data_IF_641943864713
#
_entry.id   IF_641943864713
#
_cell.length_a   1.000
_cell.length_b   1.000
_cell.length_c   1.000
_cell.angle_alpha   90.00
_cell.angle_beta   90.00
_cell.angle_gamma   90.00
#
_symmetry.space_group_name_H-M   'P 1'
#
loop_
_entity.id
_entity.type
_entity.pdbx_description
1 polymer ?
#
# COMPACT_ATOMS: atom_id res chain seq x y z
N UNK A 1 -0.23 11.02 -1.52
CA UNK A 1 -0.78 9.44 -0.61
C UNK A 1 -1.74 9.60 -0.12
N UNK A 2 -2.62 10.42 -0.26
CA UNK A 2 -4.03 10.57 0.42
C UNK A 2 -4.98 10.09 -0.77
N UNK A 3 -4.48 10.41 -1.70
CA UNK A 3 -5.76 9.58 -2.90
C UNK A 3 -5.66 8.56 -2.80
N UNK A 4 -4.07 7.69 -2.82
CA UNK A 4 -4.11 6.28 -3.09
C UNK A 4 -4.64 5.55 -1.85
N UNK A 5 -4.27 6.12 -0.05
CA UNK A 5 -4.74 5.94 0.50
C UNK A 5 -6.67 5.56 0.61
N UNK A 6 -7.16 6.69 0.24
CA UNK A 6 -8.80 6.68 0.01
C UNK A 6 -9.15 5.14 -1.03
N UNK A 7 -8.27 5.13 -2.16
CA UNK A 7 -8.73 3.73 -2.83
C UNK A 7 -8.37 2.59 -1.81
N UNK A 8 -7.25 2.50 -1.50
CA UNK A 8 -7.24 1.32 -0.30
C UNK A 8 -8.26 1.49 0.91
N UNK A 9 -8.99 2.24 1.45
CA UNK A 9 -9.92 2.36 2.48
C UNK A 9 -11.02 1.81 1.97
N UNK A 10 -11.31 2.49 0.74
CA UNK A 10 -12.90 2.28 -0.12
C UNK A 10 -12.71 0.94 -0.57
N UNK A 11 -11.59 0.20 -0.53
CA UNK A 11 -11.82 -1.02 -1.50
C UNK A 11 -11.56 -0.72 -3.17
N UNK A 12 -11.42 0.16 -3.98
CA UNK A 12 -10.88 0.69 -5.04
C UNK A 12 -10.01 0.49 -5.61
N UNK A 13 -9.72 -1.03 -6.41
CA UNK A 13 -8.58 -1.66 -6.73
C UNK A 13 -8.45 -1.62 -8.13
N UNK A 14 -9.44 -0.77 -8.54
CA UNK A 14 -9.54 -0.48 -10.05
C UNK A 14 -8.72 0.69 -10.34
N UNK A 15 -9.21 2.00 -9.71
CA UNK A 15 -8.66 3.24 -9.95
C UNK A 15 -6.67 3.33 -8.77
N UNK A 16 -6.96 1.88 -7.90
CA UNK A 16 -5.60 2.00 -6.80
C UNK A 16 -4.95 0.95 -8.75
N UNK A 17 -5.01 0.19 -9.13
CA UNK A 17 -4.32 -0.32 -10.04
C UNK A 17 -4.10 0.69 -11.23
N UNK A 18 -5.03 1.22 -11.83
CA UNK A 18 -4.97 2.53 -13.12
C UNK A 18 -4.03 3.18 -12.75
N UNK A 19 -3.93 3.91 -11.71
CA UNK A 19 -2.97 5.22 -11.16
C UNK A 19 -1.48 4.19 -10.78
N UNK A 20 -1.29 3.41 -10.24
CA UNK A 20 0.23 2.55 -9.58
C UNK A 20 0.64 1.72 -11.31
N UNK A 21 0.29 1.45 -12.16
CA UNK A 21 0.07 0.88 -13.39
C UNK A 21 0.51 2.15 -14.82
N UNK A 22 0.10 3.12 -14.42
CA UNK A 22 0.17 4.17 -15.28
C UNK A 22 1.96 5.04 -15.09
N UNK A 23 2.32 4.53 -14.31
CA UNK A 23 3.63 4.98 -13.97
C UNK A 23 5.10 4.11 -13.98
N UNK A 24 5.93 4.63 -14.05
CA UNK A 24 7.32 3.02 -13.89
C UNK A 24 7.17 2.51 -12.57
N UNK A 25 7.31 1.25 -12.86
CA UNK A 25 7.08 -0.10 -12.25
C UNK A 25 7.97 0.20 -10.49
N UNK A 26 8.98 0.84 -10.66
CA UNK A 26 10.33 1.44 -9.76
C UNK A 26 10.18 2.79 -9.01
N UNK A 27 8.91 3.40 -9.38
CA UNK A 27 8.22 4.59 -8.73
C UNK A 27 6.99 4.16 -7.74
N UNK A 28 6.56 3.31 -8.62
CA UNK A 28 5.08 2.80 -8.02
C UNK A 28 5.68 1.87 -6.73
N UNK A 29 6.37 1.26 -7.41
CA UNK A 29 7.03 0.63 -5.57
C UNK A 29 7.84 1.63 -4.50
N UNK A 30 8.64 2.37 -5.06
CA UNK A 30 9.09 3.52 -4.40
C UNK A 30 7.62 3.99 -3.19
N UNK A 31 6.41 4.49 -4.06
CA UNK A 31 5.62 4.97 -3.63
C UNK A 31 4.64 4.02 -2.43
N UNK A 32 4.53 3.00 -2.85
CA UNK A 32 4.22 1.36 -1.95
C UNK A 32 4.75 0.96 -0.74
N UNK A 33 5.87 1.60 -0.69
CA UNK A 33 7.11 1.54 0.22
C UNK A 33 7.41 2.30 1.13
N UNK A 34 6.98 3.67 0.60
CA UNK A 34 7.18 4.64 1.38
C UNK A 34 6.08 4.92 2.82
N UNK A 35 6.88 5.26 3.90
CA UNK A 35 5.94 4.89 4.83
C UNK A 35 5.51 6.36 5.49
N UNK A 36 4.70 6.79 6.44
CA UNK A 36 4.10 7.60 6.62
C UNK A 36 4.80 8.24 7.92
N UNK A 37 4.22 9.19 8.62
CA UNK A 37 4.68 9.67 9.81
C UNK A 37 5.28 8.81 11.20
N UNK A 38 4.10 7.59 11.02
CA UNK A 38 3.74 6.70 11.81
C UNK A 38 4.68 5.26 11.80
N UNK A 39 4.97 5.44 10.48
CA UNK A 39 5.90 3.97 9.58
C UNK A 39 5.09 3.31 8.62
N UNK A 40 3.57 3.56 8.67
CA UNK A 40 2.56 3.27 7.96
C UNK A 40 2.64 3.29 6.38
N UNK A 41 3.08 2.33 5.55
CA UNK A 41 3.22 2.14 4.16
C UNK A 41 1.83 1.54 3.56
N UNK A 42 1.82 1.39 2.34
CA UNK A 42 0.21 1.72 1.34
C UNK A 42 -0.06 -0.15 2.04
N UNK A 43 0.96 -1.03 1.82
CA UNK A 43 0.65 -2.12 2.42
C UNK A 43 -0.74 -2.40 4.07
N UNK A 44 0.21 -1.41 5.03
CA UNK A 44 -0.06 -1.29 5.91
C UNK A 44 -1.32 -1.12 6.32
N UNK A 45 -2.18 0.39 5.07
CA UNK A 45 -3.67 0.95 5.20
C UNK A 45 -4.35 -0.86 4.45
N UNK A 46 -3.33 -1.50 3.88
CA UNK A 46 -4.33 -2.39 2.99
C UNK A 46 -4.86 -3.28 4.14
N UNK A 47 -4.04 -4.21 5.03
CA UNK A 47 -3.63 -5.27 5.55
C UNK A 47 -5.12 -4.60 6.84
N UNK A 48 -5.43 -3.36 7.18
CA UNK A 48 -5.68 -2.63 8.38
C UNK A 48 -7.34 -2.44 7.59
N UNK A 49 -7.90 -2.15 6.60
CA UNK A 49 -8.70 -2.08 6.29
C UNK A 49 -9.37 -3.53 5.59
N UNK A 50 -8.54 -4.37 5.74
CA UNK A 50 -8.99 -6.18 5.57
C UNK A 50 -9.39 -5.94 3.96
N UNK A 51 -8.22 -5.15 3.31
CA UNK A 51 -8.82 -5.12 1.57
C UNK A 51 -8.00 -6.42 1.36
N UNK A 52 -8.29 -7.54 1.27
CA UNK A 52 -7.34 -8.52 1.18
C UNK A 52 -7.16 -8.73 -0.66
N UNK A 53 -8.30 -8.72 -1.87
CA UNK A 53 -7.70 -8.30 -3.08
C UNK A 53 -6.52 -6.98 -3.49
N UNK A 54 -6.88 -5.79 -2.39
CA UNK A 54 -5.55 -4.77 -2.51
C UNK A 54 -4.44 -5.34 -1.88
N UNK A 55 -4.43 -6.17 -1.12
CA UNK A 55 -3.45 -6.62 -0.16
C UNK A 55 -2.25 -7.74 -0.94
N UNK A 56 -3.01 -8.57 -1.71
CA UNK A 56 -2.68 -9.10 -2.54
C UNK A 56 -1.96 -8.53 -3.92
N UNK A 57 -2.59 -7.85 -4.32
CA UNK A 57 -1.97 -6.80 -5.99
C UNK A 57 -0.88 -6.14 -5.22
N UNK A 58 -1.02 -5.08 -4.01
CA UNK A 58 0.34 -4.31 -3.54
C UNK A 58 1.15 -5.49 -3.15
N UNK A 59 1.35 -6.54 -2.61
CA UNK A 59 2.82 -7.54 -2.76
C UNK A 59 3.13 -8.62 -3.92
N UNK A 60 2.37 -8.89 -4.31
CA UNK A 60 2.27 -10.16 -5.35
C UNK A 60 3.14 -9.29 -6.62
N UNK A 61 1.64 -8.04 -7.11
CA UNK A 61 1.58 -7.57 -8.27
C UNK A 61 3.00 -6.37 -8.76
N UNK A 62 2.90 -5.76 -7.18
CA UNK A 62 3.23 -4.05 -7.42
C UNK A 62 4.55 -4.39 -6.33
N UNK A 63 5.24 -5.51 -5.52
CA UNK A 63 6.31 -5.70 -5.14
C UNK A 63 6.40 -4.65 -3.67
N UNK A 64 5.25 -4.96 -2.82
CA UNK A 64 4.70 -4.16 -1.91
C UNK A 64 5.68 -5.26 -0.51
N UNK A 65 6.25 -4.64 0.25
CA UNK A 65 7.43 -5.11 1.25
C UNK A 65 5.95 -5.33 2.34
N UNK A 66 5.43 -6.84 2.60
CA UNK A 66 4.59 -7.50 3.72
C UNK A 66 5.14 -7.72 4.97
N UNK A 67 6.73 -7.47 4.85
CA UNK A 67 6.71 -7.94 6.49
C UNK A 67 7.47 -5.93 6.73
N UNK A 68 7.17 -4.97 6.51
CA UNK A 68 7.41 -3.22 6.65
C UNK A 68 6.79 -3.71 8.04
N UNK A 69 7.72 -2.83 9.03
CA UNK A 69 7.48 -2.77 10.33
C UNK A 69 6.95 -0.98 10.16
N UNK A 70 5.32 -0.96 11.00
CA UNK A 70 5.22 0.63 11.57
C UNK A 70 5.34 0.70 13.09
N UNK A 71 5.76 1.94 13.91
CA UNK A 71 6.00 2.38 14.96
C UNK A 71 5.10 1.52 16.08
N UNK A 72 4.16 1.36 15.59
CA UNK A 72 3.02 0.60 16.62
C UNK A 72 3.54 -1.07 17.23
N UNK A 73 3.78 -1.44 15.75
CA UNK A 73 4.57 -2.94 15.86
C UNK A 73 5.66 -3.08 16.15
N UNK A 74 6.67 -1.70 16.40
CA UNK A 74 8.06 -1.62 17.18
C UNK A 74 7.85 -1.51 18.83
N UNK A 75 6.63 -1.52 19.29
CA UNK A 75 6.46 -1.50 20.79
C UNK A 75 5.80 -2.22 21.07
N UNK A 76 5.66 -3.45 20.55
CA UNK A 76 4.92 -5.03 21.19
C UNK A 76 6.28 -6.18 21.23
#
# INVERSE_FOLDING_TARGET
MSSLIKYVQRGDLSSLCNYLTAIPIEEARKIINTSDIHGDTLVHFAARSHKRNILSFLIEDMGGNAMAVNIHDMLK
#
